data_IF_098284897236
#
_entry.id   IF_098284897236
#
_cell.length_a   1.000
_cell.length_b   1.000
_cell.length_c   1.000
_cell.angle_alpha   90.00
_cell.angle_beta   90.00
_cell.angle_gamma   90.00
#
_symmetry.space_group_name_H-M   'P 1'
#
loop_
_entity.id
_entity.type
_entity.pdbx_description
1 polymer ?
#
# COMPACT_ATOMS: atom_id res chain seq x y z
N UNK A 1 -24.03 37.90 20.94
CA UNK A 1 -22.70 38.29 20.81
C UNK A 1 -21.92 36.82 21.05
N UNK A 2 -21.13 36.92 19.81
CA UNK A 2 -20.53 35.50 19.28
C UNK A 2 -19.45 34.80 20.36
N UNK A 3 -20.06 33.53 20.56
CA UNK A 3 -19.21 32.20 21.19
C UNK A 3 -17.81 32.22 20.23
N UNK A 4 -16.87 32.47 20.34
CA UNK A 4 -15.44 32.10 19.56
C UNK A 4 -15.67 30.59 19.53
N UNK A 5 -16.16 30.12 18.16
CA UNK A 5 -15.50 28.40 17.91
C UNK A 5 -14.00 28.13 18.16
N UNK A 6 -13.65 27.66 19.45
CA UNK A 6 -12.75 26.89 20.22
C UNK A 6 -12.13 25.75 18.13
N UNK A 7 -11.11 26.20 18.10
CA UNK A 7 -9.92 25.32 17.22
C UNK A 7 -9.70 24.40 18.18
N UNK A 8 -10.19 23.41 17.90
CA UNK A 8 -9.02 22.19 17.94
C UNK A 8 -7.95 21.37 16.94
N UNK A 9 -6.96 22.07 16.58
CA UNK A 9 -6.28 21.97 15.40
C UNK A 9 -5.22 20.77 15.34
N UNK A 10 -5.03 20.21 17.08
CA UNK A 10 -3.24 19.44 17.19
C UNK A 10 -3.80 18.03 17.47
N UNK A 11 -5.45 17.45 18.01
CA UNK A 11 -5.47 16.37 17.73
C UNK A 11 -6.00 14.88 16.72
N UNK A 12 -6.18 15.74 15.61
CA UNK A 12 -6.25 14.57 14.64
C UNK A 12 -5.48 14.39 13.59
N UNK A 13 -4.00 14.76 14.12
CA UNK A 13 -2.62 14.32 13.07
C UNK A 13 -1.73 13.20 13.93
N UNK A 14 -2.25 12.70 14.95
CA UNK A 14 -1.54 12.22 15.96
C UNK A 14 -2.19 10.28 15.58
N UNK A 15 -2.88 10.13 15.69
CA UNK A 15 -3.83 8.76 15.72
C UNK A 15 -3.70 8.10 14.20
N UNK A 16 -3.48 8.58 13.27
CA UNK A 16 -2.81 8.28 11.37
C UNK A 16 -1.63 7.71 11.26
N UNK A 17 -0.71 8.94 12.31
CA UNK A 17 0.50 8.53 12.18
C UNK A 17 1.20 7.26 13.25
N UNK A 18 0.80 7.06 14.20
CA UNK A 18 1.34 5.50 14.80
C UNK A 18 0.61 4.64 14.46
N UNK A 19 -0.40 4.44 13.54
CA UNK A 19 -0.90 3.42 12.56
C UNK A 19 0.22 2.71 11.71
N UNK A 20 0.71 3.55 11.22
CA UNK A 20 1.36 3.50 10.39
C UNK A 20 2.83 2.96 10.64
N UNK A 21 3.62 3.38 11.28
CA UNK A 21 4.80 2.74 12.07
C UNK A 21 4.76 1.63 12.64
N UNK A 22 3.20 0.67 13.06
CA UNK A 22 3.27 -0.19 13.17
C UNK A 22 2.75 -1.01 11.97
N UNK A 23 2.24 -1.03 11.15
CA UNK A 23 1.76 -1.67 10.02
C UNK A 23 3.05 -1.85 9.23
N UNK A 24 3.84 -0.84 8.92
CA UNK A 24 4.77 -1.29 8.29
C UNK A 24 5.56 -2.19 8.41
N UNK A 25 6.24 -2.57 9.16
CA UNK A 25 7.35 -3.63 9.85
C UNK A 25 6.30 -4.92 9.66
N UNK A 26 4.80 -4.84 10.37
CA UNK A 26 4.73 -6.10 9.64
C UNK A 26 4.36 -6.46 8.54
N UNK A 27 3.93 -5.74 7.48
CA UNK A 27 3.72 -5.76 5.98
C UNK A 27 4.82 -6.02 5.37
N UNK A 28 6.34 -5.73 5.93
CA UNK A 28 7.46 -5.80 5.15
C UNK A 28 7.82 -6.95 5.81
N UNK A 29 7.37 -7.78 6.84
CA UNK A 29 8.02 -9.16 7.15
C UNK A 29 7.03 -10.15 6.34
N UNK A 30 5.83 -9.86 5.80
CA UNK A 30 4.79 -10.68 5.49
C UNK A 30 5.19 -10.95 3.74
N UNK A 31 5.56 -9.42 3.37
CA UNK A 31 6.41 -9.34 2.05
C UNK A 31 7.11 -10.34 1.74
N UNK A 32 8.06 -9.76 2.73
CA UNK A 32 9.37 -10.64 2.67
C UNK A 32 9.67 -12.16 2.44
N UNK A 33 8.58 -12.93 2.59
CA UNK A 33 8.29 -14.14 2.26
C UNK A 33 8.02 -14.46 0.45
N UNK A 34 8.18 -13.08 -0.15
CA UNK A 34 7.93 -13.63 -1.92
C UNK A 34 9.59 -13.72 -2.24
N UNK A 35 10.15 -12.97 -1.77
CA UNK A 35 11.85 -12.62 -1.76
C UNK A 35 12.82 -14.48 -1.18
N UNK A 36 12.11 -14.89 -0.31
CA UNK A 36 12.67 -15.96 0.52
C UNK A 36 11.97 -17.26 -0.26
N UNK A 37 10.40 -17.23 -0.87
CA UNK A 37 10.21 -18.08 -1.85
C UNK A 37 10.56 -18.08 -3.38
N UNK A 38 11.19 -17.22 -3.56
CA UNK A 38 11.28 -16.50 -4.96
C UNK A 38 9.74 -16.89 -5.94
N UNK A 39 8.39 -16.54 -5.15
CA UNK A 39 7.45 -16.67 -5.56
C UNK A 39 6.96 -14.62 -6.35
N UNK A 40 6.42 -14.71 -6.79
CA UNK A 40 6.32 -13.25 -7.79
C UNK A 40 5.21 -12.60 -6.96
N UNK A 41 5.52 -11.41 -7.12
CA UNK A 41 4.83 -10.28 -6.27
C UNK A 41 4.25 -9.51 -7.09
N UNK A 42 2.94 -10.10 -7.66
CA UNK A 42 1.43 -8.94 -8.28
C UNK A 42 1.12 -8.05 -7.32
N UNK A 43 1.17 -6.95 -7.31
CA UNK A 43 0.53 -6.08 -6.50
C UNK A 43 -0.69 -5.40 -6.84
N UNK A 44 -1.40 -5.52 -8.16
CA UNK A 44 -2.74 -5.72 -8.30
C UNK A 44 -3.76 -6.59 -7.06
N UNK A 45 -3.01 -7.53 -7.25
CA UNK A 45 -4.07 -9.19 -6.22
C UNK A 45 -3.48 -8.67 -4.89
N UNK A 46 -1.82 -8.63 -4.45
CA UNK A 46 -1.51 -8.19 -2.85
C UNK A 46 -2.07 -6.88 -2.16
N UNK A 47 -2.24 -5.85 -2.94
CA UNK A 47 -2.91 -5.00 -2.55
C UNK A 47 -4.66 -5.28 -2.21
N UNK A 48 -5.10 -5.90 -3.48
CA UNK A 48 -6.20 -5.67 -2.68
C UNK A 48 -6.62 -6.91 -1.73
N UNK A 49 -6.18 -7.94 -1.50
CA UNK A 49 -6.25 -8.66 -0.40
C UNK A 49 -6.06 -8.00 1.04
N UNK A 50 -4.83 -7.24 1.02
CA UNK A 50 -4.60 -6.38 2.13
C UNK A 50 -6.11 -5.59 2.32
N UNK A 51 -6.61 -4.52 1.44
CA UNK A 51 -7.31 -3.77 1.22
C UNK A 51 -8.78 -4.46 2.01
N UNK A 52 -8.97 -5.44 1.40
CA UNK A 52 -10.29 -6.12 1.95
C UNK A 52 -10.22 -7.02 3.71
N UNK A 53 -9.12 -6.54 4.09
CA UNK A 53 -8.66 -6.67 5.58
C UNK A 53 -8.93 -5.74 6.32
N UNK A 54 -9.05 -4.48 5.86
CA UNK A 54 -8.47 -2.93 6.65
C UNK A 54 -10.14 -2.25 6.14
N UNK A 55 -11.06 -1.57 6.95
CA UNK A 55 -12.34 -0.54 6.48
C UNK A 55 -11.56 0.29 5.67
N UNK A 56 -12.63 0.68 4.60
CA UNK A 56 -12.19 1.96 3.65
C UNK A 56 -11.87 2.72 4.23
N UNK A 57 -11.67 3.47 5.31
CA UNK A 57 -11.24 4.65 5.72
C UNK A 57 -9.19 4.50 5.92
N UNK A 58 -9.08 3.67 6.27
CA UNK A 58 -7.43 2.76 5.91
C UNK A 58 -6.92 2.43 4.44
N UNK A 59 -7.83 2.43 3.65
CA UNK A 59 -7.23 1.79 2.32
C UNK A 59 -6.03 2.75 1.86
N UNK A 60 -6.07 3.66 1.87
CA UNK A 60 -5.21 4.85 1.30
C UNK A 60 -3.67 4.54 1.87
N UNK A 61 -3.80 4.39 3.57
CA UNK A 61 -2.51 4.21 3.58
C UNK A 61 -2.25 3.12 4.14
N UNK A 62 -3.06 2.13 3.98
CA UNK A 62 -2.38 0.48 3.70
C UNK A 62 -2.03 -0.25 2.31
N UNK A 63 -2.56 0.70 1.48
CA UNK A 63 -2.20 0.29 -0.28
C UNK A 63 -0.82 1.27 -0.35
N UNK A 64 -0.55 2.65 0.26
CA UNK A 64 0.74 2.63 0.23
C UNK A 64 1.97 2.22 0.89
N UNK A 65 1.67 1.72 1.95
CA UNK A 65 2.44 1.21 2.98
C UNK A 65 3.28 -0.33 2.24
N UNK A 66 2.24 -1.14 1.66
CA UNK A 66 2.08 -1.94 0.75
C UNK A 66 3.25 -1.68 -0.66
N UNK A 67 2.49 -0.92 -1.14
CA UNK A 67 3.21 -0.39 -2.27
C UNK A 67 4.71 -0.07 -2.02
N UNK A 68 5.08 0.65 -0.82
CA UNK A 68 5.99 1.08 -0.56
C UNK A 68 7.28 0.28 -0.02
N UNK A 69 6.77 -1.31 0.84
CA UNK A 69 7.49 -2.03 0.95
C UNK A 69 7.83 -2.87 -0.05
N UNK A 70 6.77 -3.63 -0.90
CA UNK A 70 6.69 -4.01 -2.10
C UNK A 70 8.11 -3.90 -3.08
N UNK A 71 8.03 -2.67 -3.31
CA UNK A 71 9.31 -1.91 -4.34
C UNK A 71 10.76 -2.21 -3.94
N UNK A 72 11.00 -1.99 -2.68
CA UNK A 72 12.11 -2.35 -1.63
C UNK A 72 12.77 -3.79 -1.78
N UNK A 73 11.98 -4.86 -2.13
CA UNK A 73 11.85 -6.36 -2.09
C UNK A 73 12.77 -6.60 -3.50
N UNK A 74 12.02 -5.79 -4.80
CA UNK A 74 12.99 -6.43 -5.77
C UNK A 74 12.50 -5.89 -7.38
N UNK A 75 12.67 -6.21 -8.62
CA UNK A 75 12.14 -5.17 -9.97
C UNK A 75 11.64 -6.24 -10.49
N UNK A 76 10.79 -5.64 -11.48
CA UNK A 76 9.63 -6.65 -12.44
C UNK A 76 10.86 -6.47 -13.58
N UNK A 77 11.15 -7.81 -14.10
CA UNK A 77 11.63 -7.92 -15.36
C UNK A 77 11.07 -6.93 -16.47
N UNK A 78 9.56 -7.45 -16.58
CA UNK A 78 9.10 -6.33 -17.33
C UNK A 78 9.24 -4.70 -17.78
N UNK A 79 9.96 -4.44 -16.56
CA UNK A 79 10.19 -2.72 -16.34
C UNK A 79 10.93 -2.35 -17.59
N UNK A 80 11.92 -3.29 -17.63
CA UNK A 80 12.75 -3.34 -18.81
C UNK A 80 12.15 -3.27 -20.42
N UNK A 81 11.12 -3.44 -20.76
CA UNK A 81 10.54 -3.89 -22.08
C UNK A 81 9.96 -2.50 -22.62
N UNK A 82 10.00 -0.82 -21.74
CA UNK A 82 9.56 0.09 -22.10
C UNK A 82 7.84 0.41 -22.17
N UNK A 83 7.72 -0.80 -22.14
CA UNK A 83 6.02 -0.92 -22.23
C UNK A 83 5.26 -0.42 -20.58
N UNK A 84 4.68 0.37 -20.46
CA UNK A 84 3.65 0.34 -19.36
C UNK A 84 2.77 -0.61 -18.90
N UNK A 85 2.96 -0.97 -18.00
CA UNK A 85 2.28 -1.96 -16.61
C UNK A 85 0.19 -1.59 -17.09
N UNK A 86 -0.41 -2.69 -17.02
CA UNK A 86 -1.83 -2.08 -17.21
C UNK A 86 -2.11 -1.49 -15.68
N UNK A 87 -2.85 -0.89 -15.96
CA UNK A 87 -4.08 -0.32 -14.70
C UNK A 87 -4.79 -1.56 -14.43
N UNK A 88 -4.63 -1.87 -13.02
CA UNK A 88 -5.05 -3.02 -12.37
C UNK A 88 -6.24 -2.60 -11.39
N UNK A 89 -7.84 -3.73 -11.27
CA UNK A 89 -8.12 -2.24 -9.98
C UNK A 89 -8.16 -2.99 -9.21
N UNK A 90 -7.50 -2.70 -7.95
CA UNK A 90 -7.62 -2.67 -6.21
C UNK A 90 -8.48 -2.93 -5.54
N UNK A 91 -9.85 -2.34 -5.77
CA UNK A 91 -11.14 -2.56 -5.10
C UNK A 91 -11.97 -2.06 -5.89
N UNK A 92 -13.68 -2.21 -5.24
CA UNK A 92 -14.72 -1.98 -6.08
C UNK A 92 -15.37 -0.50 -5.79
N UNK A 93 -14.17 0.48 -5.76
CA UNK A 93 -14.57 1.77 -5.44
C UNK A 93 -13.81 2.89 -6.44
N UNK A 94 -13.42 2.11 -7.30
CA UNK A 94 -12.59 2.17 -8.30
C UNK A 94 -11.37 2.96 -8.02
N UNK A 95 -10.63 2.49 -7.34
CA UNK A 95 -8.83 2.47 -6.94
C UNK A 95 -8.34 1.26 -7.97
N UNK A 96 -6.78 1.96 -8.59
CA UNK A 96 -6.62 0.86 -9.39
C UNK A 96 -4.75 1.25 -9.31
N UNK A 97 -4.05 0.07 -9.09
CA UNK A 97 -2.11 0.21 -9.76
C UNK A 97 -2.18 0.25 -10.62
N UNK A 98 -1.10 0.42 -11.25
CA UNK A 98 0.09 0.32 -12.02
C UNK A 98 1.09 -0.41 -11.67
N UNK A 99 1.56 -1.24 -12.39
CA UNK A 99 2.64 -2.13 -11.85
C UNK A 99 2.86 -3.62 -12.51
N UNK A 100 3.75 -3.47 -12.62
CA UNK A 100 4.57 -5.04 -13.37
C UNK A 100 4.87 -6.01 -12.48
N UNK A 101 4.48 -7.17 -12.43
CA UNK A 101 5.00 -8.52 -11.36
C UNK A 101 6.30 -8.33 -10.73
N UNK A 102 6.84 -7.81 -9.55
CA UNK A 102 8.18 -8.00 -9.14
C UNK A 102 8.21 -9.77 -9.36
N UNK A 103 9.63 -9.73 -10.05
CA UNK A 103 9.89 -11.26 -10.30
C UNK A 103 11.44 -11.51 -10.32
N UNK A 104 11.99 -10.75 -9.79
CA UNK A 104 13.83 -10.11 -10.30
C UNK A 104 14.10 -9.94 -7.82
N UNK A 105 14.19 -10.36 -7.42
CA UNK A 105 14.46 -10.55 -5.79
C UNK A 105 15.81 -9.77 -5.35
#
# INVERSE_FOLDING_TARGET
EDVPRAAPPDLQYEEVTETREQLAPIIEEQLAMYKTTQTPLDLGLVVREYLAQYPRARHFDVARIVIDQAVRLGVAQADFTGLPAKWQPINDYGAKVQAHVIDKY
#
